data_IF_687376900223
#
_entry.id   IF_687376900223
#
_cell.length_a   1.000
_cell.length_b   1.000
_cell.length_c   1.000
_cell.angle_alpha   90.00
_cell.angle_beta   90.00
_cell.angle_gamma   90.00
#
_symmetry.space_group_name_H-M   'P 1'
#
loop_
_entity.id
_entity.type
_entity.pdbx_description
1 polymer ?
#
# COMPACT_ATOMS: atom_id res chain seq x y z
N UNK A 1 5.71 -17.37 10.89
CA UNK A 1 5.75 -18.50 9.80
C UNK A 1 7.64 -18.62 9.38
N UNK A 2 7.86 -19.98 9.59
CA UNK A 2 9.25 -20.41 8.99
C UNK A 2 9.22 -19.97 7.71
N UNK A 3 10.23 -20.19 7.42
CA UNK A 3 10.52 -19.63 5.99
C UNK A 3 11.81 -20.52 6.04
N UNK A 4 11.74 -22.54 6.12
CA UNK A 4 12.53 -23.21 5.46
C UNK A 4 13.84 -22.34 4.42
N UNK A 5 14.42 -21.74 4.67
CA UNK A 5 15.65 -21.42 4.00
C UNK A 5 16.89 -22.65 3.51
N UNK A 6 15.43 -23.12 2.36
CA UNK A 6 16.23 -24.44 1.22
C UNK A 6 17.65 -23.49 1.28
N UNK A 7 18.49 -23.85 1.46
CA UNK A 7 20.10 -24.17 1.32
C UNK A 7 19.84 -24.59 -0.21
N UNK A 8 19.96 -23.55 -0.90
CA UNK A 8 20.85 -23.94 -2.56
C UNK A 8 21.83 -24.32 -2.21
N UNK A 9 22.27 -25.50 -2.34
CA UNK A 9 23.68 -26.23 -2.46
C UNK A 9 24.42 -25.31 -3.53
N UNK A 10 24.73 -24.41 -3.61
CA UNK A 10 26.06 -24.06 -4.84
C UNK A 10 26.86 -25.07 -4.65
N UNK A 11 26.87 -26.53 -5.72
CA UNK A 11 27.81 -26.76 -5.66
C UNK A 11 29.18 -25.56 -6.77
N UNK A 12 29.66 -24.65 -5.65
CA UNK A 12 31.21 -24.64 -6.47
C UNK A 12 31.58 -25.46 -6.96
N UNK A 13 31.58 -26.33 -8.18
CA UNK A 13 32.24 -27.12 -9.01
C UNK A 13 33.86 -26.42 -8.20
N UNK A 14 34.78 -27.25 -7.75
CA UNK A 14 35.91 -27.03 -7.24
C UNK A 14 36.92 -26.62 -8.58
N UNK A 15 37.47 -25.67 -7.35
CA UNK A 15 38.58 -24.68 -8.58
C UNK A 15 39.16 -25.26 -9.45
N UNK A 16 39.56 -25.14 -10.54
CA UNK A 16 40.34 -25.67 -11.60
C UNK A 16 42.04 -25.84 -10.85
N UNK A 17 41.67 -27.26 -10.12
CA UNK A 17 43.00 -27.49 -9.32
C UNK A 17 44.27 -27.00 -10.49
N UNK A 18 44.76 -25.88 -9.75
CA UNK A 18 45.84 -25.65 -10.94
C UNK A 18 47.04 -26.92 -11.09
N UNK A 19 46.82 -27.50 -12.19
CA UNK A 19 47.40 -28.82 -12.15
C UNK A 19 48.51 -28.67 -11.49
N UNK A 20 49.11 -29.82 -11.16
CA UNK A 20 50.21 -30.38 -10.71
C UNK A 20 51.27 -30.76 -12.34
N UNK A 21 50.56 -30.71 -13.21
CA UNK A 21 50.84 -30.77 -14.42
C UNK A 21 51.44 -29.49 -14.99
N UNK A 22 51.01 -28.58 -14.76
CA UNK A 22 51.84 -27.25 -15.42
C UNK A 22 53.04 -26.87 -14.44
N UNK A 23 53.40 -27.27 -13.09
CA UNK A 23 54.47 -27.47 -12.52
C UNK A 23 55.25 -28.47 -13.19
N UNK A 24 54.59 -29.67 -13.78
CA UNK A 24 55.16 -30.88 -14.20
C UNK A 24 56.00 -30.25 -15.56
N UNK A 25 54.90 -29.94 -16.28
CA UNK A 25 55.44 -29.15 -17.41
C UNK A 25 56.42 -28.24 -17.79
N UNK A 26 56.40 -27.77 -16.94
CA UNK A 26 57.66 -26.15 -16.49
C UNK A 26 59.04 -26.88 -15.91
N UNK A 27 59.15 -27.80 -15.28
CA UNK A 27 60.04 -29.07 -14.60
C UNK A 27 60.58 -29.21 -16.02
N UNK A 28 59.67 -30.16 -16.81
CA UNK A 28 60.39 -31.02 -18.21
C UNK A 28 60.76 -29.90 -19.18
N UNK A 29 60.07 -28.47 -19.39
CA UNK A 29 60.93 -27.66 -20.40
C UNK A 29 62.37 -27.35 -20.12
N UNK A 30 62.02 -27.15 -18.44
CA UNK A 30 63.55 -26.26 -18.03
C UNK A 30 64.61 -27.75 -18.15
N UNK A 31 64.34 -28.99 -17.90
CA UNK A 31 64.97 -30.50 -17.76
C UNK A 31 65.55 -30.22 -19.61
N UNK A 32 64.99 -29.82 -20.63
CA UNK A 32 65.04 -29.44 -21.79
C UNK A 32 65.65 -28.82 -22.27
N UNK A 33 65.52 -27.75 -21.75
CA UNK A 33 66.63 -26.28 -22.02
C UNK A 33 68.13 -26.75 -21.12
N UNK A 34 68.46 -27.16 -20.23
CA UNK A 34 69.74 -27.57 -19.83
C UNK A 34 70.00 -28.74 -20.80
N UNK A 35 69.52 -29.84 -20.99
CA UNK A 35 70.03 -30.75 -22.26
C UNK A 35 70.55 -30.24 -23.38
N UNK A 36 69.93 -28.83 -24.07
CA UNK A 36 69.84 -28.35 -25.37
C UNK A 36 71.51 -27.30 -25.18
N UNK A 37 71.37 -26.82 -23.66
CA UNK A 37 72.75 -26.12 -23.20
C UNK A 37 73.93 -27.06 -23.32
N UNK A 38 73.55 -27.86 -22.16
CA UNK A 38 75.20 -29.45 -22.11
C UNK A 38 75.38 -29.75 -23.71
N UNK A 39 74.07 -29.68 -24.81
CA UNK A 39 74.94 -30.22 -26.04
C UNK A 39 75.61 -29.18 -27.04
N UNK A 40 75.10 -28.06 -27.36
CA UNK A 40 75.56 -26.90 -27.40
C UNK A 40 77.12 -26.78 -26.99
N UNK A 41 77.17 -26.97 -25.58
CA UNK A 41 78.45 -27.30 -24.80
C UNK A 41 79.15 -28.45 -25.72
N UNK A 42 78.74 -28.77 -25.89
CA UNK A 42 80.04 -30.14 -26.11
C UNK A 42 80.00 -29.98 -27.53
N UNK A 43 79.23 -29.70 -28.37
CA UNK A 43 79.59 -28.94 -29.88
C UNK A 43 80.70 -28.18 -29.91
N UNK A 44 80.89 -27.15 -29.09
CA UNK A 44 81.70 -26.07 -29.01
C UNK A 44 82.99 -26.36 -28.90
N UNK A 45 83.33 -27.41 -27.70
CA UNK A 45 84.40 -28.10 -27.35
C UNK A 45 84.99 -29.32 -28.48
N UNK A 46 84.28 -29.84 -28.88
CA UNK A 46 84.57 -30.42 -30.28
C UNK A 46 84.91 -29.79 -31.61
N UNK A 47 84.46 -28.68 -31.58
CA UNK A 47 84.91 -27.96 -32.69
C UNK A 47 86.26 -27.25 -32.15
N UNK A 48 86.62 -26.47 -31.33
CA UNK A 48 88.22 -26.03 -30.86
C UNK A 48 88.96 -27.34 -31.06
N UNK A 49 88.67 -28.57 -30.69
CA UNK A 49 89.48 -29.65 -30.77
C UNK A 49 89.95 -30.01 -31.50
N UNK A 50 89.52 -30.06 -32.87
CA UNK A 50 90.21 -29.83 -34.44
C UNK A 50 89.18 -31.63 -34.64
N UNK A 51 88.47 -32.42 -33.68
CA UNK A 51 87.33 -34.02 -33.84
C UNK A 51 86.42 -33.72 -34.74
N UNK A 52 86.01 -32.52 -35.06
CA UNK A 52 84.83 -32.33 -36.17
C UNK A 52 84.78 -32.92 -38.11
N UNK A 53 86.15 -33.19 -37.50
CA UNK A 53 86.39 -33.43 -39.05
C UNK A 53 85.95 -34.89 -39.83
N UNK A 54 84.92 -35.31 -38.90
CA UNK A 54 84.16 -36.77 -39.33
C UNK A 54 82.70 -36.29 -39.30
N UNK A 55 82.31 -36.49 -40.69
CA UNK A 55 80.71 -35.56 -41.02
C UNK A 55 79.79 -36.76 -40.23
N UNK A 56 80.19 -37.94 -39.32
CA UNK A 56 78.82 -38.93 -38.62
C UNK A 56 78.24 -37.72 -37.40
N UNK A 57 79.93 -37.49 -36.85
CA UNK A 57 79.38 -36.57 -35.18
C UNK A 57 78.71 -35.73 -34.96
N UNK A 58 78.94 -34.58 -36.67
CA UNK A 58 77.66 -33.69 -36.39
C UNK A 58 76.42 -34.07 -36.95
N UNK A 59 76.55 -34.73 -37.49
CA UNK A 59 75.02 -35.30 -37.74
C UNK A 59 74.12 -36.23 -36.55
N UNK A 60 75.10 -36.91 -35.82
CA UNK A 60 74.19 -37.08 -34.67
C UNK A 60 74.00 -36.11 -33.42
N UNK A 61 74.87 -35.06 -33.14
CA UNK A 61 74.52 -33.84 -32.64
C UNK A 61 73.21 -32.81 -33.23
N UNK A 62 73.30 -33.00 -34.40
CA UNK A 62 72.11 -32.55 -35.27
C UNK A 62 71.27 -33.02 -34.90
N UNK A 63 70.92 -34.47 -35.29
CA UNK A 63 69.52 -35.34 -34.64
C UNK A 63 69.16 -35.45 -33.36
N UNK A 64 70.05 -35.34 -32.17
CA UNK A 64 69.79 -35.16 -30.81
C UNK A 64 68.70 -33.63 -30.78
N UNK A 65 69.64 -32.39 -31.24
CA UNK A 65 69.14 -31.08 -31.36
C UNK A 65 68.04 -30.95 -32.00
N UNK A 66 67.56 -31.69 -32.56
CA UNK A 66 66.66 -31.60 -33.52
C UNK A 66 65.40 -32.34 -32.84
N UNK A 67 65.62 -33.56 -32.20
CA UNK A 67 64.63 -34.41 -31.78
C UNK A 67 64.39 -33.20 -30.20
N UNK A 68 65.04 -32.91 -29.77
CA UNK A 68 64.82 -31.64 -28.61
C UNK A 68 64.23 -30.38 -28.83
N UNK A 69 64.06 -30.12 -29.82
CA UNK A 69 63.56 -28.94 -30.67
C UNK A 69 61.94 -29.49 -30.91
N UNK A 70 61.95 -30.31 -31.72
CA UNK A 70 60.40 -31.20 -31.96
C UNK A 70 59.62 -31.43 -30.52
N UNK A 71 60.70 -32.01 -29.52
CA UNK A 71 59.86 -32.33 -28.31
C UNK A 71 59.34 -30.82 -27.45
N UNK A 72 59.86 -29.81 -27.06
CA UNK A 72 59.63 -28.45 -27.00
C UNK A 72 58.39 -27.57 -27.50
N UNK A 73 58.91 -28.01 -28.86
CA UNK A 73 57.63 -27.52 -29.54
C UNK A 73 56.29 -28.37 -29.10
N UNK A 74 56.46 -29.29 -29.01
CA UNK A 74 55.46 -30.86 -28.67
C UNK A 74 54.50 -29.85 -27.21
N UNK A 75 55.52 -29.84 -26.34
CA UNK A 75 55.06 -29.14 -25.37
C UNK A 75 54.52 -27.90 -24.93
N UNK A 76 55.22 -26.78 -25.61
CA UNK A 76 54.36 -25.66 -26.14
C UNK A 76 52.87 -25.73 -26.82
N UNK A 77 52.70 -26.46 -28.01
CA UNK A 77 51.77 -26.58 -27.88
C UNK A 77 50.28 -27.23 -27.15
N UNK A 78 50.77 -28.17 -26.14
CA UNK A 78 50.14 -28.89 -25.07
C UNK A 78 49.84 -27.81 -24.00
N UNK A 79 50.95 -26.67 -23.75
CA UNK A 79 50.71 -25.32 -22.96
C UNK A 79 49.55 -24.53 -23.66
N UNK A 80 49.72 -24.21 -24.54
CA UNK A 80 48.81 -23.04 -25.41
C UNK A 80 47.25 -23.98 -25.19
N UNK A 81 47.22 -25.42 -25.91
CA UNK A 81 46.38 -25.57 -25.86
C UNK A 81 45.51 -25.80 -24.05
N UNK A 82 46.46 -25.99 -23.12
CA UNK A 82 45.73 -26.20 -22.01
C UNK A 82 45.09 -24.60 -21.35
N UNK A 83 46.12 -23.56 -21.78
CA UNK A 83 45.90 -22.30 -21.29
C UNK A 83 44.71 -21.94 -21.97
N UNK A 84 44.57 -22.10 -22.94
CA UNK A 84 43.00 -22.15 -24.04
C UNK A 84 41.97 -22.62 -23.24
N UNK A 85 42.28 -24.12 -22.67
CA UNK A 85 40.77 -24.78 -21.80
C UNK A 85 40.57 -24.07 -20.85
N UNK A 86 41.94 -23.47 -20.14
CA UNK A 86 41.56 -23.08 -18.36
C UNK A 86 40.39 -22.05 -18.66
N UNK A 87 41.24 -21.04 -19.48
CA UNK A 87 40.49 -19.87 -20.10
C UNK A 87 38.96 -20.11 -20.17
N UNK A 88 38.53 -20.66 -21.43
CA UNK A 88 37.46 -21.32 -21.68
C UNK A 88 36.29 -21.71 -20.45
N UNK A 89 36.82 -22.62 -19.47
CA UNK A 89 36.87 -23.34 -18.26
C UNK A 89 36.26 -21.94 -17.34
N UNK A 90 36.86 -20.99 -17.15
CA UNK A 90 36.53 -20.05 -16.29
C UNK A 90 35.77 -19.06 -16.69
N UNK A 91 35.84 -18.87 -18.19
CA UNK A 91 34.70 -17.95 -18.42
C UNK A 91 33.58 -18.68 -18.33
N UNK A 92 33.23 -20.10 -18.62
CA UNK A 92 32.27 -20.39 -18.56
C UNK A 92 31.13 -19.83 -17.00
N UNK A 93 32.31 -20.27 -16.25
CA UNK A 93 31.87 -20.17 -14.57
C UNK A 93 31.64 -18.85 -14.21
N UNK A 94 32.46 -17.74 -15.14
CA UNK A 94 31.92 -16.66 -14.57
C UNK A 94 30.40 -16.24 -15.25
N UNK A 95 30.15 -16.67 -16.64
CA UNK A 95 29.09 -16.56 -17.35
C UNK A 95 27.61 -17.23 -16.87
N UNK A 96 28.19 -18.01 -15.75
CA UNK A 96 27.09 -18.89 -14.61
C UNK A 96 26.94 -18.17 -13.27
N UNK A 97 27.99 -17.30 -12.55
CA UNK A 97 28.14 -16.42 -11.94
C UNK A 97 27.42 -15.51 -12.71
N UNK A 98 27.49 -14.81 -13.28
CA UNK A 98 27.08 -13.24 -13.98
C UNK A 98 25.41 -13.73 -14.14
N UNK A 99 24.81 -14.89 -14.58
CA UNK A 99 23.69 -15.44 -14.37
C UNK A 99 22.71 -15.53 -13.43
N UNK A 100 23.36 -16.15 -12.25
CA UNK A 100 22.54 -15.60 -11.04
C UNK A 100 22.97 -14.85 -10.43
N UNK A 101 23.85 -14.02 -10.48
CA UNK A 101 23.70 -12.78 -10.05
C UNK A 101 22.61 -11.61 -10.60
N UNK A 102 22.05 -11.80 -11.73
CA UNK A 102 21.16 -11.01 -12.53
C UNK A 102 19.53 -11.97 -12.01
N UNK A 103 20.03 -13.37 -11.70
CA UNK A 103 18.26 -14.07 -11.33
C UNK A 103 18.37 -13.01 -9.72
N UNK A 104 19.12 -13.15 -8.85
CA UNK A 104 19.39 -12.39 -7.57
C UNK A 104 18.86 -11.24 -7.62
N UNK A 105 19.41 -10.66 -8.56
CA UNK A 105 18.61 -9.01 -8.32
C UNK A 105 17.60 -8.88 -8.96
N UNK A 106 17.10 -9.58 -10.02
CA UNK A 106 15.68 -9.44 -10.40
C UNK A 106 14.72 -10.25 -9.34
N UNK A 107 15.25 -11.23 -8.46
CA UNK A 107 14.61 -11.45 -7.13
C UNK A 107 14.28 -11.22 -5.61
N UNK A 108 15.40 -10.11 -5.96
CA UNK A 108 15.47 -9.01 -4.87
C UNK A 108 14.46 -8.01 -5.25
N UNK A 109 14.55 -7.28 -6.25
CA UNK A 109 13.75 -6.52 -6.60
C UNK A 109 12.11 -6.72 -6.94
N UNK A 110 11.80 -8.04 -7.30
CA UNK A 110 10.72 -8.86 -7.10
C UNK A 110 9.89 -9.04 -5.56
N UNK A 111 10.70 -9.06 -4.84
CA UNK A 111 10.66 -9.60 -3.00
C UNK A 111 10.13 -7.90 -3.08
N UNK A 112 11.28 -6.75 -3.14
CA UNK A 112 10.58 -5.46 -3.06
C UNK A 112 9.54 -4.87 -3.07
N UNK A 113 9.43 -5.08 -4.31
CA UNK A 113 7.92 -4.58 -4.85
C UNK A 113 6.36 -5.46 -4.28
N UNK A 114 6.74 -6.73 -3.88
CA UNK A 114 5.85 -6.95 -3.02
C UNK A 114 5.62 -6.27 -1.43
N UNK A 115 6.70 -6.48 -0.98
CA UNK A 115 6.96 -5.92 0.30
C UNK A 115 6.21 -4.66 0.61
N UNK A 116 6.52 -3.41 -0.75
CA UNK A 116 6.01 -2.37 -1.04
C UNK A 116 4.33 -2.34 -1.11
N UNK A 117 3.91 -3.12 -1.74
CA UNK A 117 2.17 -3.40 -1.99
C UNK A 117 2.00 -3.76 -0.62
N UNK A 118 2.58 -4.63 -0.21
CA UNK A 118 1.78 -5.59 1.13
C UNK A 118 1.68 -4.16 2.05
N UNK A 119 2.58 -3.23 2.27
CA UNK A 119 2.79 -2.22 3.31
C UNK A 119 1.63 -1.20 2.82
N UNK A 120 1.67 -0.61 1.11
CA UNK A 120 0.55 0.12 0.48
C UNK A 120 -1.27 -0.75 1.25
N UNK A 121 -1.24 -2.22 1.14
CA UNK A 121 -2.67 -2.67 1.06
C UNK A 121 -2.72 -3.08 3.03
N UNK A 122 -1.83 -2.72 3.35
CA UNK A 122 -1.85 -2.47 5.24
C UNK A 122 -2.59 -1.52 5.68
N UNK A 123 -1.83 -0.23 4.73
CA UNK A 123 -2.37 1.17 5.19
C UNK A 123 -3.55 1.78 4.46
N UNK A 124 -4.34 0.62 4.20
CA UNK A 124 -5.71 1.07 3.29
C UNK A 124 -6.69 1.31 4.52
N UNK A 125 -6.83 2.51 4.82
CA UNK A 125 -8.01 2.58 6.04
C UNK A 125 -9.17 2.76 5.15
N UNK A 126 -10.05 1.35 5.56
CA UNK A 126 -11.43 1.40 5.23
C UNK A 126 -12.55 2.36 5.88
N UNK A 127 -13.65 3.12 5.08
CA UNK A 127 -14.30 4.10 5.77
C UNK A 127 -15.10 3.16 7.23
N UNK A 128 -15.20 1.41 7.41
CA UNK A 128 -15.75 1.29 8.83
C UNK A 128 -14.91 1.28 10.36
N UNK A 129 -13.84 1.38 9.43
CA UNK A 129 -12.97 1.23 10.86
C UNK A 129 -13.12 3.00 11.39
N UNK A 130 -13.56 4.61 11.21
CA UNK A 130 -13.95 5.15 11.52
C UNK A 130 -15.72 5.55 11.94
N UNK A 131 -16.40 4.17 11.76
CA UNK A 131 -17.81 4.75 12.18
C UNK A 131 -18.01 4.59 13.54
N UNK A 132 -18.86 5.47 13.90
CA UNK A 132 -19.12 5.14 15.53
C UNK A 132 -20.48 4.32 15.52
N UNK A 133 -19.76 3.11 16.46
CA UNK A 133 -21.08 1.98 16.70
C UNK A 133 -21.05 2.23 17.84
N UNK A 134 -22.12 1.09 18.53
CA UNK A 134 -22.52 0.85 19.77
C UNK A 134 -21.57 0.10 20.14
N UNK A 135 -21.10 0.24 21.46
CA UNK A 135 -20.22 -0.95 22.02
C UNK A 135 -20.64 -2.08 21.94
N UNK A 136 -19.53 -3.11 22.34
CA UNK A 136 -19.85 -4.26 22.28
C UNK A 136 -20.55 -5.13 23.26
N UNK A 137 -20.62 -4.82 24.52
CA UNK A 137 -21.18 -4.75 25.21
C UNK A 137 -22.69 -4.56 25.28
N UNK A 138 -22.99 -3.31 25.02
CA UNK A 138 -24.09 -2.58 24.93
C UNK A 138 -24.96 -3.90 23.48
N UNK A 139 -23.92 -3.61 22.64
CA UNK A 139 -24.68 -4.74 21.61
C UNK A 139 -25.09 -6.08 22.07
N UNK A 140 -24.39 -6.95 22.70
CA UNK A 140 -24.46 -8.46 23.48
C UNK A 140 -25.59 -7.84 24.74
N UNK A 141 -25.89 -6.81 25.14
CA UNK A 141 -27.13 -6.85 26.05
C UNK A 141 -28.30 -6.58 24.95
N UNK A 142 -28.33 -5.83 24.03
CA UNK A 142 -29.35 -4.95 23.50
C UNK A 142 -29.89 -5.84 21.95
N UNK A 143 -29.09 -6.34 21.51
CA UNK A 143 -29.87 -7.05 20.17
C UNK A 143 -30.58 -8.75 20.39
N UNK A 144 -31.29 -8.53 19.56
CA UNK A 144 -32.35 -9.91 19.78
C UNK A 144 -31.63 -10.99 19.11
N UNK A 145 -31.77 -12.64 19.49
CA UNK A 145 -30.95 -13.33 19.20
C UNK A 145 -30.99 -13.67 18.10
N UNK A 146 -32.26 -13.37 17.21
CA UNK A 146 -32.08 -13.48 15.80
C UNK A 146 -31.18 -12.81 14.98
N UNK A 147 -30.52 -11.68 15.73
CA UNK A 147 -29.18 -10.91 15.26
C UNK A 147 -27.99 -11.18 15.61
N UNK A 148 -28.05 -11.77 16.67
CA UNK A 148 -26.52 -12.36 17.52
C UNK A 148 -26.10 -13.47 16.86
N UNK A 149 -26.67 -14.73 16.05
CA UNK A 149 -26.19 -15.64 15.00
C UNK A 149 -25.15 -16.10 15.89
N UNK A 150 -24.15 -16.91 14.68
CA UNK A 150 -23.02 -17.14 15.18
C UNK A 150 -21.86 -16.44 15.14
N UNK A 151 -21.46 -15.90 16.24
CA UNK A 151 -19.99 -15.07 16.73
C UNK A 151 -19.05 -15.38 16.66
N UNK A 152 -18.84 -17.06 16.33
CA UNK A 152 -17.66 -17.55 16.30
C UNK A 152 -16.41 -16.62 15.88
N UNK A 153 -15.99 -15.58 15.01
CA UNK A 153 -15.34 -14.92 14.64
C UNK A 153 -15.35 -13.58 14.91
N UNK A 154 -14.59 -12.53 15.03
CA UNK A 154 -14.90 -11.30 14.99
C UNK A 154 -15.20 -10.68 13.89
N UNK A 155 -14.57 -11.19 12.76
CA UNK A 155 -15.84 -10.16 11.70
C UNK A 155 -16.98 -10.73 11.18
N UNK A 156 -17.36 -11.88 12.26
CA UNK A 156 -19.04 -12.23 12.01
C UNK A 156 -19.87 -11.31 12.71
N UNK A 157 -19.03 -11.12 14.05
CA UNK A 157 -19.74 -10.26 15.24
C UNK A 157 -19.66 -8.90 14.56
N UNK A 158 -18.87 -8.40 14.00
CA UNK A 158 -18.74 -6.57 13.67
C UNK A 158 -19.54 -6.84 12.60
N UNK A 159 -20.26 -7.87 11.24
CA UNK A 159 -21.07 -7.67 10.62
C UNK A 159 -22.62 -7.62 11.23
N UNK A 160 -22.98 -8.95 12.36
CA UNK A 160 -23.98 -8.52 12.94
C UNK A 160 -23.83 -7.20 13.49
N UNK A 161 -23.37 -6.65 14.39
CA UNK A 161 -23.11 -5.53 14.84
C UNK A 161 -23.15 -4.92 13.81
N UNK A 162 -23.07 -4.20 12.60
CA UNK A 162 -23.69 -3.46 11.85
C UNK A 162 -25.00 -3.57 11.37
N UNK A 163 -25.40 -4.95 10.92
CA UNK A 163 -26.68 -5.18 10.45
C UNK A 163 -27.51 -4.16 12.12
N UNK A 164 -27.89 -4.79 12.53
CA UNK A 164 -28.29 -4.37 13.78
C UNK A 164 -28.84 -3.07 13.66
N UNK A 165 -27.19 -2.17 13.63
CA UNK A 165 -27.40 -0.57 13.95
C UNK A 165 -27.90 -0.18 12.41
N UNK A 166 -27.71 -0.83 11.08
CA UNK A 166 -29.00 -0.46 10.12
C UNK A 166 -30.21 -0.65 10.48
N UNK A 167 -30.60 -1.77 11.02
CA UNK A 167 -31.97 -2.06 11.27
C UNK A 167 -32.61 -0.75 12.64
N UNK A 168 -31.58 -0.65 13.48
CA UNK A 168 -32.21 0.46 14.35
C UNK A 168 -32.29 1.86 13.99
N UNK A 169 -31.27 2.24 12.95
CA UNK A 169 -30.90 3.59 12.65
C UNK A 169 -32.70 3.86 11.60
N UNK A 170 -32.63 2.89 10.59
CA UNK A 170 -34.42 2.56 10.07
C UNK A 170 -35.57 2.97 10.84
N UNK A 171 -35.64 1.89 11.55
CA UNK A 171 -36.55 1.86 12.51
C UNK A 171 -36.49 3.64 13.32
N UNK A 172 -35.57 4.14 13.62
CA UNK A 172 -35.20 5.70 14.38
C UNK A 172 -35.98 6.58 13.27
N UNK A 173 -35.69 6.44 11.86
CA UNK A 173 -36.05 7.04 10.33
C UNK A 173 -37.42 7.13 10.50
N UNK A 174 -37.95 6.04 10.23
CA UNK A 174 -39.79 5.74 10.60
C UNK A 174 -40.34 6.61 11.46
N UNK A 175 -40.14 6.06 12.96
CA UNK A 175 -40.43 7.01 14.01
C UNK A 175 -39.95 8.88 13.74
N UNK A 176 -38.91 9.17 13.91
CA UNK A 176 -38.96 10.28 13.55
C UNK A 176 -39.61 10.85 11.88
N UNK A 177 -40.13 10.12 11.15
CA UNK A 177 -41.01 11.03 9.82
C UNK A 177 -42.16 11.04 10.35
N UNK A 178 -42.55 9.58 10.92
CA UNK A 178 -43.97 9.78 12.10
C UNK A 178 -44.01 11.21 12.99
N UNK A 179 -43.27 10.87 13.48
CA UNK A 179 -43.46 11.86 14.71
C UNK A 179 -43.26 13.50 14.28
N UNK A 180 -42.77 13.43 12.95
CA UNK A 180 -42.84 15.42 12.39
C UNK A 180 -44.01 15.24 11.80
N UNK A 181 -44.81 13.99 11.36
CA UNK A 181 -45.88 14.04 10.42
C UNK A 181 -46.66 15.09 11.57
N UNK A 182 -46.71 14.30 12.84
CA UNK A 182 -47.83 13.94 13.53
C UNK A 182 -47.86 15.54 14.13
N UNK A 183 -46.16 15.93 14.48
CA UNK A 183 -46.01 17.50 15.05
C UNK A 183 -46.61 18.49 13.80
N UNK A 184 -46.92 17.94 12.77
CA UNK A 184 -46.66 19.03 11.67
C UNK A 184 -48.62 18.96 11.53
N UNK A 185 -49.03 18.41 11.73
CA UNK A 185 -50.47 18.10 12.05
C UNK A 185 -50.82 18.98 13.23
N UNK A 186 -50.74 18.43 14.13
CA UNK A 186 -50.77 19.58 15.58
C UNK A 186 -51.09 20.96 15.16
N UNK A 187 -49.46 21.22 14.68
CA UNK A 187 -49.38 23.02 14.12
C UNK A 187 -50.53 22.95 13.16
N UNK A 188 -51.25 22.91 12.46
CA UNK A 188 -52.16 23.17 11.42
C UNK A 188 -53.36 22.92 12.27
N UNK A 189 -54.00 22.21 13.61
CA UNK A 189 -54.94 21.73 14.00
C UNK A 189 -54.71 23.35 15.41
N UNK A 190 -53.86 23.67 15.45
CA UNK A 190 -53.02 25.02 16.67
C UNK A 190 -53.78 25.98 16.07
N UNK A 191 -52.79 26.42 14.92
CA UNK A 191 -53.59 27.53 13.88
C UNK A 191 -54.58 27.89 13.45
N UNK A 192 -55.21 26.23 12.83
CA UNK A 192 -56.81 26.71 13.07
C UNK A 192 -57.38 27.21 13.54
N UNK A 193 -57.11 26.61 14.86
CA UNK A 193 -58.09 26.84 16.39
C UNK A 193 -57.60 28.14 16.38
N UNK A 194 -56.45 28.97 16.42
CA UNK A 194 -56.41 30.22 16.74
C UNK A 194 -57.31 31.19 15.88
N UNK A 195 -57.43 30.72 14.36
CA UNK A 195 -57.88 31.69 13.35
C UNK A 195 -59.10 31.31 13.59
N UNK A 196 -59.93 30.69 14.41
CA UNK A 196 -61.20 30.64 15.04
C UNK A 196 -61.85 31.11 15.78
N UNK A 197 -60.71 31.35 16.85
CA UNK A 197 -61.27 32.01 18.21
C UNK A 197 -60.44 33.63 18.00
N UNK A 198 -60.23 34.05 16.65
CA UNK A 198 -59.53 35.55 16.34
C UNK A 198 -60.87 35.58 15.66
N UNK A 199 -61.28 35.07 14.99
CA UNK A 199 -62.85 35.13 14.10
C UNK A 199 -63.98 35.05 15.54
N UNK A 200 -63.96 34.76 16.23
CA UNK A 200 -65.09 34.92 17.39
C UNK A 200 -64.99 35.82 18.17
N UNK A 201 -63.37 36.23 18.19
CA UNK A 201 -63.32 37.48 18.96
C UNK A 201 -63.53 38.94 18.32
N UNK A 202 -63.56 38.68 16.97
CA UNK A 202 -64.14 39.91 15.92
C UNK A 202 -65.26 39.88 16.43
N UNK A 203 -66.21 38.84 15.99
CA UNK A 203 -67.58 38.99 16.13
C UNK A 203 -67.80 39.43 17.30
N UNK A 204 -67.34 39.39 18.63
CA UNK A 204 -67.89 39.56 20.07
C UNK A 204 -67.45 41.30 20.32
N UNK A 205 -65.92 41.23 19.56
CA UNK A 205 -66.12 43.02 19.45
C UNK A 205 -66.93 43.86 18.82
N UNK A 206 -67.67 43.56 17.70
CA UNK A 206 -68.81 43.53 16.93
C UNK A 206 -70.05 43.99 17.81
N UNK A 207 -70.30 42.83 18.38
CA UNK A 207 -71.46 42.89 19.57
C UNK A 207 -71.40 43.89 20.32
N UNK A 208 -70.23 43.81 20.95
CA UNK A 208 -70.09 44.87 21.81
C UNK A 208 -70.18 46.31 21.56
N UNK A 209 -69.43 46.63 20.03
CA UNK A 209 -69.70 47.97 19.61
C UNK A 209 -71.04 48.19 19.55
N UNK A 210 -72.20 47.49 18.80
CA UNK A 210 -73.51 46.93 18.63
C UNK A 210 -74.13 47.37 19.84
N UNK A 211 -73.66 46.83 21.18
CA UNK A 211 -74.66 46.89 21.97
C UNK A 211 -74.59 47.73 22.65
N UNK A 212 -73.03 48.60 22.54
CA UNK A 212 -72.55 50.57 23.07
C UNK A 212 -73.17 51.06 22.35
N UNK A 213 -73.40 51.12 20.83
CA UNK A 213 -74.47 52.10 20.63
C UNK A 213 -75.42 52.16 20.77
N UNK A 214 -76.51 50.93 20.73
CA UNK A 214 -77.78 50.46 21.37
C UNK A 214 -77.71 51.05 22.60
N UNK A 215 -76.90 51.06 24.10
CA UNK A 215 -76.84 51.17 24.77
C UNK A 215 -76.67 52.82 25.17
N UNK A 216 -76.04 53.47 24.19
CA UNK A 216 -75.99 55.05 23.81
C UNK A 216 -77.54 55.72 23.33
N UNK A 217 -77.91 55.02 22.61
CA UNK A 217 -78.91 55.22 21.41
C UNK A 217 -80.21 54.90 22.91
N UNK A 218 -80.30 53.95 23.84
CA UNK A 218 -81.42 53.72 24.97
C UNK A 218 -81.13 55.00 25.86
N UNK A 219 -80.05 55.06 26.00
CA UNK A 219 -79.46 55.73 27.13
C UNK A 219 -79.94 57.57 26.53
N UNK A 220 -79.83 57.74 25.40
CA UNK A 220 -80.21 59.19 24.75
C UNK A 220 -81.43 59.89 25.04
N UNK A 221 -82.13 58.77 25.40
CA UNK A 221 -83.40 59.18 26.07
C UNK A 221 -84.02 59.75 27.30
N UNK A 222 -82.31 59.54 27.87
CA UNK A 222 -82.31 60.32 29.02
C UNK A 222 -80.77 60.48 29.58
N UNK A 223 -80.41 62.17 29.30
CA UNK A 223 -79.53 62.74 29.56
C UNK A 223 -78.25 62.88 29.00
N UNK A 224 -78.03 63.61 28.73
CA UNK A 224 -76.40 64.52 28.04
C UNK A 224 -76.24 64.59 29.62
N UNK A 225 -74.49 64.18 30.37
CA UNK A 225 -73.55 64.56 30.33
C UNK A 225 -72.15 63.48 30.96
N UNK A 226 -71.16 64.40 30.94
CA UNK A 226 -69.89 63.29 31.67
C UNK A 226 -69.23 62.67 30.92
N UNK A 227 -68.25 63.57 30.09
CA UNK A 227 -66.56 63.24 30.24
C UNK A 227 -66.12 61.42 30.61
N UNK A 228 -65.15 61.02 29.69
CA UNK A 228 -63.85 61.20 29.94
C UNK A 228 -63.43 59.54 30.80
N UNK A 229 -62.47 59.39 30.63
CA UNK A 229 -61.34 58.14 29.76
C UNK A 229 -60.90 57.06 31.08
N UNK A 230 -60.76 55.95 30.51
CA UNK A 230 -60.41 54.86 30.92
C UNK A 230 -59.07 54.07 30.36
N UNK A 231 -58.19 54.33 30.61
CA UNK A 231 -56.74 53.32 30.25
C UNK A 231 -56.95 51.87 31.05
N UNK A 232 -55.98 51.41 30.56
CA UNK A 232 -54.97 50.64 31.34
C UNK A 232 -55.15 49.00 31.18
N UNK A 233 -54.51 48.25 30.98
CA UNK A 233 -53.71 46.87 31.84
C UNK A 233 -54.62 45.65 30.80
N UNK A 234 -54.24 45.27 29.91
CA UNK A 234 -53.34 44.01 29.92
C UNK A 234 -52.63 43.32 28.85
N UNK A 235 -51.08 43.99 29.35
CA UNK A 235 -50.17 42.99 28.88
C UNK A 235 -50.01 41.52 28.77
N UNK A 236 -50.54 40.61 27.83
CA UNK A 236 -50.55 39.27 28.04
C UNK A 236 -49.17 38.98 26.90
N UNK A 237 -48.09 38.82 27.39
CA UNK A 237 -46.88 38.58 26.90
C UNK A 237 -47.54 37.39 25.78
N UNK A 238 -47.59 37.76 24.48
CA UNK A 238 -47.03 36.48 23.27
C UNK A 238 -45.96 36.10 24.05
N UNK A 239 -45.20 34.83 23.96
CA UNK A 239 -44.56 34.10 24.35
C UNK A 239 -43.79 33.75 23.32
N UNK A 240 -42.53 34.86 22.68
CA UNK A 240 -41.95 34.05 21.50
C UNK A 240 -41.43 33.19 21.90
N UNK A 241 -41.73 31.96 21.71
CA UNK A 241 -41.31 30.84 21.75
C UNK A 241 -40.18 31.45 20.17
N UNK A 242 -39.35 31.45 20.48
CA UNK A 242 -37.72 31.34 19.53
C UNK A 242 -38.08 30.00 18.76
N UNK A 243 -38.32 30.57 17.75
CA UNK A 243 -37.85 29.70 16.76
C UNK A 243 -36.70 29.17 16.44
N UNK A 244 -35.79 28.88 17.66
CA UNK A 244 -34.01 28.02 16.98
C UNK A 244 -34.04 27.09 15.61
N UNK A 245 -34.37 28.21 14.69
CA UNK A 245 -33.56 27.78 13.48
C UNK A 245 -32.46 27.26 13.64
N UNK A 246 -31.99 25.93 14.18
CA UNK A 246 -31.04 25.45 13.60
C UNK A 246 -30.50 26.02 12.48
N UNK A 247 -29.44 26.31 12.36
CA UNK A 247 -28.42 26.84 11.24
C UNK A 247 -28.63 25.53 10.34
N UNK A 248 -28.87 25.73 8.88
CA UNK A 248 -28.92 24.81 8.14
C UNK A 248 -27.54 24.29 7.46
N UNK A 249 -26.87 23.46 7.85
CA UNK A 249 -25.73 22.95 8.26
C UNK A 249 -25.34 22.93 6.36
N UNK A 250 -24.71 23.58 5.23
CA UNK A 250 -24.37 23.03 4.13
C UNK A 250 -23.55 21.62 4.06
N UNK A 251 -24.44 20.85 3.33
CA UNK A 251 -23.52 19.47 2.81
C UNK A 251 -22.79 20.21 2.38
N UNK A 252 -21.18 20.00 2.45
CA UNK A 252 -19.93 19.66 2.37
C UNK A 252 -20.02 18.91 0.99
N UNK A 253 -20.26 18.91 -0.01
CA UNK A 253 -19.79 18.15 -1.29
C UNK A 253 -18.46 18.63 -1.39
N UNK A 254 -17.33 17.52 -0.88
CA UNK A 254 -16.34 17.11 -1.54
C UNK A 254 -16.26 17.10 -3.12
N UNK A 255 -14.95 18.24 -2.74
CA UNK A 255 -14.26 18.64 -4.48
C UNK A 255 -12.97 19.32 -4.47
N UNK A 256 -11.83 18.61 -3.88
CA UNK A 256 -10.46 19.37 -4.18
C UNK A 256 -9.45 18.08 -3.91
N UNK A 257 -8.73 17.52 -5.27
CA UNK A 257 -8.43 16.77 -5.51
C UNK A 257 -6.68 17.72 -4.82
N UNK A 258 -5.85 17.00 -4.50
CA UNK A 258 -4.40 17.57 -4.39
C UNK A 258 -3.86 16.93 -5.54
N UNK A 259 -3.18 18.06 -6.65
CA UNK A 259 -2.61 17.66 -7.95
C UNK A 259 -1.18 17.19 -7.65
N UNK A 260 -0.58 15.79 -7.03
CA UNK A 260 0.37 15.79 -7.06
C UNK A 260 1.28 15.91 -8.44
N UNK A 261 2.73 16.31 -8.62
CA UNK A 261 3.17 16.59 -9.20
C UNK A 261 4.26 15.82 -9.90
N UNK A 262 4.09 15.56 -11.04
CA UNK A 262 5.19 14.26 -11.89
C UNK A 262 6.54 14.67 -11.36
N UNK A 263 7.33 13.52 -10.49
CA UNK A 263 8.48 13.57 -11.03
C UNK A 263 9.37 12.74 -11.86
N UNK A 264 9.84 13.63 -12.76
CA UNK A 264 9.99 13.91 -13.92
C UNK A 264 11.49 12.72 -13.53
N UNK A 265 11.80 11.78 -14.21
CA UNK A 265 13.00 10.71 -14.48
C UNK A 265 13.01 10.33 -15.79
#
# INVERSE_FOLDING_TARGET
MSTTGRAMDIDIAVAPEAPASLDRLAAEISTLCGRVEEIAAAGVLAQNDGLVTSSGAEQLLANEITALFVRLRQLYRQLSEDKVAVVAAVDELKRGTDDLALELENKDREAAYIQREIASTETLETIYQSIDLIPEEEFLATAPESCRGDVDTPHKLMLARLRYEVMQRDMLMEDKARLKSKRDELRQAKRKRIERLEKIDGHLKGYIKSVSLLGRSLTAGDQASSQEPLGDDSNIAGDDIEERNSPNMPCQTRGDTPRAGTPRV
#
